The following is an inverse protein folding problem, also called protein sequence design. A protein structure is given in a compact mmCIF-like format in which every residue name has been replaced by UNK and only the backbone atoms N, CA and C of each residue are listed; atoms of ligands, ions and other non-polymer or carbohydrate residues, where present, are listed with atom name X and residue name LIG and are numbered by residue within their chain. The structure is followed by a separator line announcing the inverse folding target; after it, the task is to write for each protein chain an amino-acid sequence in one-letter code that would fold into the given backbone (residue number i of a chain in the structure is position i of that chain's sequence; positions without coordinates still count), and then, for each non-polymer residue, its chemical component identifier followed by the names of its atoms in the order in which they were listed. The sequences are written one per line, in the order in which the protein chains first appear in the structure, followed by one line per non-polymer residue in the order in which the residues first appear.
data_IF_272907047585
#
_entry.id   IF_272907047585
#
_cell.length_a   1.000
_cell.length_b   1.000
_cell.length_c   1.000
_cell.angle_alpha   90.00
_cell.angle_beta   90.00
_cell.angle_gamma   90.00
#
_symmetry.space_group_name_H-M   'P 1'
#
loop_
_entity.id
_entity.type
_entity.pdbx_description
1 polymer ?
#
# COMPACT_ATOMS: atom_id res chain seq x y z
N UNK A 1 -13.31 -7.55 21.45
CA UNK A 1 -14.14 -8.18 20.24
C UNK A 1 -14.41 -7.12 19.27
N UNK A 2 -14.08 -7.29 17.94
CA UNK A 2 -14.35 -5.88 17.13
C UNK A 2 -14.12 -6.54 15.66
N UNK A 3 -15.49 -6.69 15.52
CA UNK A 3 -15.81 -6.88 14.02
C UNK A 3 -15.69 -6.26 13.15
N UNK A 4 -14.89 -6.84 11.80
CA UNK A 4 -15.00 -6.54 10.45
C UNK A 4 -16.59 -6.32 10.07
N UNK A 5 -17.09 -5.14 10.06
CA UNK A 5 -18.36 -4.52 9.30
C UNK A 5 -18.12 -4.52 7.44
N UNK A 6 -18.44 -5.59 6.96
CA UNK A 6 -18.21 -5.58 5.75
C UNK A 6 -19.64 -5.06 5.42
N UNK A 7 -19.85 -4.20 4.53
CA UNK A 7 -21.41 -3.48 3.83
C UNK A 7 -21.38 -3.92 2.50
N UNK A 8 -21.09 -5.19 1.74
CA UNK A 8 -21.46 -5.41 0.39
C UNK A 8 -23.18 -5.17 0.36
N UNK A 9 -22.90 -4.35 -1.24
CA UNK A 9 -24.53 -4.37 -1.69
C UNK A 9 -24.27 -5.72 -3.04
N UNK A 10 -25.29 -6.62 -2.61
CA UNK A 10 -25.79 -7.76 -2.92
C UNK A 10 -25.29 -8.22 -4.50
N UNK A 11 -24.91 -9.00 -4.93
CA UNK A 11 -25.09 -10.79 -4.50
C UNK A 11 -23.74 -11.46 -4.39
N UNK A 12 -23.33 -12.09 -3.24
CA UNK A 12 -22.56 -13.11 -2.90
C UNK A 12 -22.54 -13.18 -0.89
N UNK A 13 -22.53 -14.37 -0.53
CA UNK A 13 -22.63 -14.44 0.81
C UNK A 13 -21.22 -13.40 1.06
N UNK A 14 -21.33 -12.87 2.09
CA UNK A 14 -20.19 -12.29 2.71
C UNK A 14 -18.68 -13.19 3.19
N UNK A 15 -18.24 -13.09 2.32
CA UNK A 15 -16.42 -13.70 2.42
C UNK A 15 -16.31 -12.89 3.18
N UNK A 16 -16.16 -13.04 4.64
CA UNK A 16 -14.75 -12.66 5.52
C UNK A 16 -13.32 -12.77 5.20
N UNK A 17 -12.38 -12.54 5.20
CA UNK A 17 -11.75 -12.54 4.88
C UNK A 17 -10.61 -12.43 5.94
N UNK A 18 -10.70 -13.63 6.92
CA UNK A 18 -10.18 -13.48 7.84
C UNK A 18 -8.17 -13.24 7.31
N UNK A 19 -7.71 -12.73 8.04
CA UNK A 19 -5.88 -13.02 8.19
C UNK A 19 -5.67 -14.39 8.23
N UNK A 20 -5.93 -15.06 7.71
CA UNK A 20 -5.44 -16.52 7.98
C UNK A 20 -4.22 -16.80 8.41
N UNK A 21 -3.78 -18.07 9.77
CA UNK A 21 -2.81 -18.27 9.87
C UNK A 21 -1.99 -19.11 9.15
N UNK A 22 -2.00 -19.18 8.51
CA UNK A 22 -1.84 -20.36 7.18
C UNK A 22 -1.01 -19.18 6.00
N UNK A 23 -1.86 -18.15 6.07
CA UNK A 23 -0.82 -17.09 5.33
C UNK A 23 0.49 -16.78 5.90
N UNK A 24 0.50 -16.29 7.82
CA UNK A 24 1.74 -15.58 7.90
C UNK A 24 2.59 -17.12 8.50
N UNK A 25 1.92 -18.36 7.90
CA UNK A 25 3.18 -19.43 8.22
C UNK A 25 4.29 -19.69 6.93
N UNK A 26 3.18 -18.83 5.52
CA UNK A 26 4.09 -18.88 4.38
C UNK A 26 4.52 -17.92 4.04
N UNK A 27 5.27 -17.06 4.76
CA UNK A 27 6.08 -16.21 4.61
C UNK A 27 7.12 -16.06 5.35
N UNK A 28 8.53 -16.37 5.04
CA UNK A 28 9.32 -16.27 6.16
C UNK A 28 10.12 -15.21 7.08
N UNK A 29 10.44 -15.35 7.91
CA UNK A 29 11.31 -14.29 7.85
C UNK A 29 12.47 -13.26 7.31
N UNK A 30 12.31 -13.77 6.29
CA UNK A 30 13.30 -13.64 5.45
C UNK A 30 12.46 -12.10 4.53
N UNK A 31 11.25 -12.45 4.25
CA UNK A 31 10.35 -11.50 3.44
C UNK A 31 10.47 -9.82 4.30
N UNK A 32 10.50 -9.79 5.64
CA UNK A 32 10.19 -8.54 6.17
C UNK A 32 11.64 -7.70 6.23
N UNK A 33 13.00 -8.88 6.25
CA UNK A 33 13.84 -8.34 5.78
C UNK A 33 14.31 -7.84 4.27
N UNK A 34 13.83 -8.88 3.10
CA UNK A 34 14.25 -8.44 2.12
C UNK A 34 13.49 -7.06 1.36
N UNK A 35 12.06 -6.71 2.05
CA UNK A 35 11.29 -6.00 1.53
C UNK A 35 11.97 -4.74 2.37
N UNK A 36 12.06 -4.55 4.07
CA UNK A 36 13.04 -3.47 4.03
C UNK A 36 14.75 -2.66 3.86
N UNK A 37 15.16 -3.93 2.81
CA UNK A 37 16.07 -3.61 2.31
C UNK A 37 15.81 -3.21 0.85
N UNK A 38 14.87 -3.17 0.36
CA UNK A 38 14.29 -3.19 -1.07
C UNK A 38 13.58 -2.25 -0.99
N UNK A 39 12.76 -1.24 0.21
CA UNK A 39 12.21 -0.08 0.21
C UNK A 39 11.82 0.02 1.35
N UNK A 40 13.02 0.42 1.80
CA UNK A 40 13.31 1.31 3.20
C UNK A 40 12.42 2.06 3.60
N UNK A 41 11.93 2.91 2.88
CA UNK A 41 11.06 4.44 2.95
C UNK A 41 9.76 3.70 2.89
N UNK A 42 9.36 2.27 2.98
CA UNK A 42 7.89 1.66 3.03
C UNK A 42 8.08 1.50 4.97
N UNK A 43 9.50 1.48 5.33
CA UNK A 43 9.96 0.88 6.45
C UNK A 43 10.34 1.95 7.81
N UNK A 44 10.51 2.68 6.89
CA UNK A 44 11.74 3.90 8.05
C UNK A 44 10.15 4.27 8.54
N UNK A 45 10.57 5.30 10.18
CA UNK A 45 9.39 6.45 10.69
C UNK A 45 8.51 6.95 9.68
N UNK A 46 7.33 6.71 9.91
CA UNK A 46 6.58 8.11 9.21
C UNK A 46 6.95 9.30 9.49
N UNK A 47 6.86 10.42 8.96
CA UNK A 47 7.18 11.66 9.48
C UNK A 47 5.81 12.17 10.48
N UNK A 48 6.25 12.64 10.98
CA UNK A 48 5.20 13.52 12.29
C UNK A 48 4.95 12.51 13.12
N UNK A 49 6.17 11.20 13.87
CA UNK A 49 6.04 10.89 14.58
C UNK A 49 4.85 9.71 14.98
N UNK A 50 4.10 9.34 13.87
CA UNK A 50 3.53 8.33 13.64
C UNK A 50 3.89 7.14 14.47
N UNK A 51 3.18 6.26 15.64
CA UNK A 51 3.44 5.09 16.17
C UNK A 51 3.12 3.99 15.66
N UNK A 52 4.15 3.48 14.69
CA UNK A 52 3.68 2.22 13.62
C UNK A 52 3.98 1.12 14.53
N UNK A 53 2.55 0.43 13.95
CA UNK A 53 2.24 -1.09 14.74
C UNK A 53 1.85 -1.47 16.29
N UNK A 54 1.39 0.66 16.69
CA UNK A 54 0.55 0.06 17.97
C UNK A 54 1.67 -0.08 19.27
N UNK A 55 1.22 0.50 20.50
CA UNK A 55 0.25 0.63 21.18
C UNK A 55 -0.40 2.29 21.45
N UNK A 56 0.50 3.25 20.71
CA UNK A 56 0.42 4.73 20.92
C UNK A 56 -0.75 5.38 20.67
N UNK A 57 -1.64 5.03 19.62
CA UNK A 57 -2.81 5.31 19.21
C UNK A 57 -3.56 6.16 20.63
N UNK A 58 -4.26 7.02 20.78
CA UNK A 58 -5.06 7.15 21.80
C UNK A 58 -6.94 6.76 21.92
N UNK A 59 -7.03 5.74 22.80
CA UNK A 59 -8.24 5.12 22.51
C UNK A 59 -9.35 5.50 23.20
N UNK A 60 -8.99 7.20 23.34
CA UNK A 60 -10.64 7.90 23.21
C UNK A 60 -11.05 8.35 22.28
N UNK A 61 -10.28 7.76 20.68
CA UNK A 61 -10.62 8.78 19.67
C UNK A 61 -11.13 7.25 18.59
N UNK A 62 -12.51 7.43 18.00
CA UNK A 62 -12.92 6.45 17.12
C UNK A 62 -11.97 6.21 15.83
N UNK A 63 -10.76 7.44 15.16
CA UNK A 63 -9.86 7.33 14.74
C UNK A 63 -8.26 7.14 15.13
N UNK A 64 -7.86 6.52 14.28
CA UNK A 64 -6.25 6.45 15.06
C UNK A 64 -5.61 7.55 15.28
N UNK A 65 -5.53 8.38 16.62
CA UNK A 65 -5.13 9.57 16.80
C UNK A 65 -3.96 9.17 17.53
N UNK A 66 -3.07 10.59 17.31
CA UNK A 66 -1.98 10.82 18.46
C UNK A 66 -1.43 12.31 19.05
N UNK A 67 -0.62 12.30 19.76
CA UNK A 67 -0.13 13.65 19.60
C UNK A 67 1.70 13.73 19.39
N UNK A 68 1.63 14.76 17.98
CA UNK A 68 2.80 15.28 17.56
C UNK A 68 3.96 15.51 18.51
N UNK A 69 4.96 14.72 18.37
CA UNK A 69 5.93 14.61 19.39
C UNK A 69 6.71 16.28 19.45
N UNK A 70 7.31 17.09 20.86
CA UNK A 70 7.43 18.13 20.65
C UNK A 70 6.08 18.86 20.81
N UNK A 71 5.14 19.02 20.32
CA UNK A 71 3.99 19.29 20.28
C UNK A 71 2.97 18.67 21.15
N UNK A 72 2.05 20.19 21.27
CA UNK A 72 0.40 19.48 21.20
C UNK A 72 -0.68 19.38 20.79
N UNK A 73 -0.20 18.87 18.95
CA UNK A 73 -1.05 19.27 18.05
C UNK A 73 -1.27 17.68 18.14
N UNK A 74 -2.90 17.37 17.78
CA UNK A 74 -3.41 16.00 17.74
C UNK A 74 -3.23 15.71 16.33
N UNK A 75 -3.05 14.99 15.82
CA UNK A 75 -3.13 14.16 14.35
C UNK A 75 -3.84 12.39 14.44
N UNK A 76 -4.21 12.79 13.64
CA UNK A 76 -5.30 11.58 13.20
C UNK A 76 -4.82 10.93 11.61
N UNK A 77 -4.96 9.58 11.61
CA UNK A 77 -5.22 8.86 10.66
C UNK A 77 -6.93 8.36 10.33
N UNK A 78 -7.17 8.24 8.77
CA UNK A 78 -8.50 8.13 8.74
C UNK A 78 -9.16 6.60 9.64
N UNK A 79 -10.14 6.78 9.86
CA UNK A 79 -10.74 5.48 10.43
C UNK A 79 -10.98 4.40 9.72
N UNK A 80 -11.47 4.57 8.56
CA UNK A 80 -11.53 3.59 7.65
C UNK A 80 -10.91 4.45 5.91
N UNK A 81 -11.20 3.39 5.35
CA UNK A 81 -10.60 3.18 3.62
C UNK A 81 -11.91 2.45 2.98
N UNK A 82 -12.55 3.09 2.11
CA UNK A 82 -13.62 2.70 0.96
C UNK A 82 -12.40 2.51 -0.47
N UNK A 83 -12.06 1.87 -0.82
CA UNK A 83 -11.15 1.03 -1.72
C UNK A 83 -12.21 0.16 -2.93
N UNK A 84 -11.55 0.34 -3.98
CA UNK A 84 -11.72 -0.50 -4.86
C UNK A 84 -10.92 -0.45 -5.87
N UNK A 85 -11.76 -0.39 -7.24
CA UNK A 85 -10.80 -0.84 -8.71
C UNK A 85 -11.13 0.43 -9.44
N UNK A 86 -11.00 1.20 -10.36
CA UNK A 86 -11.52 2.32 -10.93
C UNK A 86 -12.80 1.86 -12.18
N UNK A 87 -13.32 2.93 -11.44
CA UNK A 87 -14.68 2.49 -12.36
C UNK A 87 -15.64 1.62 -11.40
N UNK A 88 -15.47 1.37 -9.91
CA UNK A 88 -15.89 0.72 -9.47
C UNK A 88 -17.10 1.46 -8.24
N UNK A 89 -17.39 2.52 -8.85
CA UNK A 89 -18.24 4.01 -7.76
C UNK A 89 -17.69 4.07 -6.82
N UNK A 90 -16.61 3.84 -6.42
CA UNK A 90 -15.92 4.01 -4.73
C UNK A 90 -16.38 5.87 -4.26
N UNK A 91 -16.18 6.18 -5.78
CA UNK A 91 -16.52 8.13 -5.40
C UNK A 91 -17.75 8.20 -5.19
N UNK A 92 -18.64 7.75 -5.93
CA UNK A 92 -20.14 7.99 -5.91
C UNK A 92 -20.44 7.64 -4.50
N UNK A 93 -20.34 6.59 -3.92
CA UNK A 93 -20.37 5.79 -2.58
C UNK A 93 -19.53 6.71 -1.67
N UNK A 94 -18.21 7.12 -1.73
CA UNK A 94 -17.73 8.07 -0.68
C UNK A 94 -18.57 9.73 -0.33
N UNK A 95 -18.82 9.87 -1.64
CA UNK A 95 -19.43 11.04 -1.66
C UNK A 95 -20.67 11.37 -0.82
N UNK A 96 -21.70 10.04 -1.11
CA UNK A 96 -23.21 9.32 0.10
C UNK A 96 -23.04 9.39 0.91
N UNK A 97 -21.46 8.57 1.61
CA UNK A 97 -21.18 8.60 2.85
C UNK A 97 -20.93 9.78 3.60
N UNK A 98 -20.01 10.67 2.49
CA UNK A 98 -19.94 12.22 3.58
C UNK A 98 -21.37 13.40 3.77
N UNK A 99 -22.13 12.51 3.65
CA UNK A 99 -23.33 12.89 3.77
C UNK A 99 -23.74 12.55 5.16
N UNK A 100 -23.28 11.33 5.50
CA UNK A 100 -23.90 11.53 7.04
C UNK A 100 -23.54 12.08 8.00
N UNK A 101 -23.88 12.36 9.28
CA UNK A 101 -23.79 13.03 10.46
C UNK A 101 -22.23 12.52 11.04
N UNK A 102 -21.96 11.35 10.82
CA UNK A 102 -20.79 11.15 11.90
C UNK A 102 -19.64 10.64 11.05
N UNK A 103 -19.59 11.20 9.38
CA UNK A 103 -18.62 11.04 8.25
C UNK A 103 -17.96 12.25 8.37
N UNK A 104 -16.89 12.34 8.35
CA UNK A 104 -15.50 13.39 8.14
C UNK A 104 -14.99 13.34 6.99
N UNK A 105 -14.85 14.49 6.04
CA UNK A 105 -13.70 14.06 5.14
C UNK A 105 -12.64 15.20 5.26
N UNK A 106 -11.43 14.54 4.84
CA UNK A 106 -9.99 15.49 4.85
C UNK A 106 -9.85 16.21 3.60
N UNK A 107 -9.00 17.19 3.53
CA UNK A 107 -8.59 17.80 2.47
C UNK A 107 -9.07 17.46 1.25
N UNK A 108 -8.33 15.78 0.57
CA UNK A 108 -8.84 15.17 0.00
C UNK A 108 -9.39 13.58 -0.01
N UNK A 109 -10.67 13.42 0.42
CA UNK A 109 -10.99 12.60 0.05
C UNK A 109 -10.26 11.33 -0.57
N UNK A 110 -10.14 11.71 -1.48
CA UNK A 110 -10.08 10.60 -3.11
C UNK A 110 -8.13 10.55 -3.07
N UNK A 111 -7.75 10.96 -2.22
CA UNK A 111 -5.92 10.41 -2.05
C UNK A 111 -6.04 8.89 -1.67
N UNK A 112 -4.53 8.78 -2.43
CA UNK A 112 -4.26 7.35 -2.41
C UNK A 112 -3.62 7.33 -0.97
N UNK A 113 -4.06 6.11 -0.19
CA UNK A 113 -2.72 5.84 0.73
C UNK A 113 -1.47 4.95 -0.03
N UNK A 114 -0.76 5.91 -0.01
CA UNK A 114 0.92 5.39 -0.04
C UNK A 114 1.00 4.88 -1.60
N UNK A 115 1.64 5.69 -2.41
CA UNK A 115 1.92 5.72 -3.78
C UNK A 115 3.40 6.68 -4.25
N UNK A 116 4.36 5.40 -4.03
CA UNK A 116 5.62 5.96 -3.94
C UNK A 116 6.61 6.88 -5.85
N UNK A 117 5.68 7.34 -6.37
CA UNK A 117 6.00 7.76 -7.74
C UNK A 117 5.87 8.95 -7.50
N UNK A 118 6.98 9.79 -7.71
CA UNK A 118 6.73 11.33 -8.14
C UNK A 118 5.36 12.04 -8.62
N UNK A 119 4.64 12.92 -7.58
CA UNK A 119 3.19 13.41 -8.31
C UNK A 119 2.00 13.01 -7.28
N UNK A 120 2.41 11.35 -6.44
CA UNK A 120 1.06 10.61 -6.57
C UNK A 120 1.00 10.29 -5.22
N UNK A 121 1.50 10.11 -4.27
CA UNK A 121 1.53 10.30 -2.70
C UNK A 121 2.45 9.82 -1.81
N UNK A 122 4.27 9.97 -2.18
CA UNK A 122 4.81 8.72 -1.48
C UNK A 122 5.06 9.49 0.31
N UNK A 123 4.83 10.40 0.09
CA UNK A 123 5.25 11.84 1.06
C UNK A 123 4.03 11.39 2.39
N UNK A 124 4.46 10.50 3.93
CA UNK A 124 3.31 10.19 4.60
C UNK A 124 3.17 11.33 5.24
N UNK A 125 4.27 12.29 5.36
CA UNK A 125 4.14 14.03 6.37
C UNK A 125 2.51 14.52 5.41
N UNK A 126 2.65 14.44 3.98
CA UNK A 126 1.79 14.93 3.39
C UNK A 126 0.24 14.48 3.52
N UNK A 127 0.63 13.15 3.59
CA UNK A 127 -0.70 12.38 3.95
C UNK A 127 -1.54 12.43 5.04
N UNK A 128 -0.90 12.42 6.16
CA UNK A 128 -1.01 13.34 7.74
C UNK A 128 -1.62 14.53 7.54
N UNK A 129 -0.95 15.13 6.79
CA UNK A 129 -1.54 16.66 6.48
C UNK A 129 -2.92 16.56 6.08
N UNK A 130 -3.39 15.94 5.13
CA UNK A 130 -4.92 15.28 4.56
C UNK A 130 -5.67 16.10 5.70
N UNK A 131 -5.41 14.81 6.61
CA UNK A 131 -6.05 14.85 7.85
C UNK A 131 -6.49 16.02 9.02
N UNK A 132 -5.66 17.22 8.83
CA UNK A 132 -5.83 18.33 9.29
C UNK A 132 -6.93 19.21 9.44
N UNK A 133 -7.67 18.91 8.17
CA UNK A 133 -9.34 19.57 8.06
C UNK A 133 -9.90 18.63 9.12
N UNK A 134 -10.18 17.57 8.91
CA UNK A 134 -11.09 16.83 9.69
C UNK A 134 -10.54 17.03 11.57
N UNK A 135 -9.66 16.91 11.88
CA UNK A 135 -8.84 17.07 13.00
C UNK A 135 -10.06 18.17 14.08
N UNK A 136 -10.19 19.40 13.90
CA UNK A 136 -11.29 20.17 14.41
C UNK A 136 -12.72 19.67 14.93
N UNK A 137 -13.50 18.56 14.12
CA UNK A 137 -14.69 17.54 14.34
C UNK A 137 -14.37 16.55 14.91
N UNK A 138 -13.63 15.47 14.75
CA UNK A 138 -12.63 14.69 15.54
C UNK A 138 -12.60 14.85 16.80
N UNK A 139 -12.01 16.12 17.14
CA UNK A 139 -11.24 16.53 18.66
C UNK A 139 -13.34 17.08 19.50
N UNK A 140 -13.82 17.44 18.55
CA UNK A 140 -15.39 17.83 18.87
C UNK A 140 -16.35 16.55 19.49
N UNK A 141 -16.21 15.57 18.41
CA UNK A 141 -16.73 14.43 18.74
C UNK A 141 -15.57 13.12 18.36
N UNK A 142 -15.03 12.66 19.56
CA UNK A 142 -14.33 11.93 19.23
C UNK A 142 -14.50 10.38 19.59
N UNK A 143 -15.62 9.97 19.35
CA UNK A 143 -16.42 8.83 19.45
C UNK A 143 -17.03 8.39 18.06
N UNK A 144 -17.57 9.49 17.65
CA UNK A 144 -18.69 9.66 16.50
C UNK A 144 -18.17 10.09 15.53
N UNK A 145 -17.43 11.19 15.25
CA UNK A 145 -16.78 11.45 13.86
C UNK A 145 -15.71 10.11 13.15
N UNK A 146 -15.57 9.79 12.26
CA UNK A 146 -15.36 9.07 11.41
C UNK A 146 -14.50 9.42 10.34
N UNK A 147 -13.16 9.87 10.33
CA UNK A 147 -12.60 10.44 8.98
C UNK A 147 -12.69 9.06 8.11
N UNK A 148 -12.58 9.37 6.57
CA UNK A 148 -12.40 8.39 5.66
C UNK A 148 -12.02 8.60 4.62
N UNK A 149 -10.64 7.74 3.70
CA UNK A 149 -10.48 8.07 2.42
C UNK A 149 -11.47 6.84 1.90
N UNK A 150 -11.54 8.33 0.12
CA UNK A 150 -12.27 6.89 -1.14
C UNK A 150 -11.99 6.75 -2.17
N UNK A 151 -10.94 5.86 -2.33
CA UNK A 151 -10.22 6.03 -3.45
C UNK A 151 -9.79 4.81 -4.38
N UNK A 152 -10.41 4.79 -5.54
CA UNK A 152 -10.57 3.85 -6.52
C UNK A 152 -9.51 3.58 -6.90
N UNK A 153 -8.50 3.77 -6.91
CA UNK A 153 -6.93 3.51 -7.28
C UNK A 153 -6.21 2.70 -5.93
N UNK A 154 -6.42 2.94 -5.13
CA UNK A 154 -5.67 2.86 -4.15
C UNK A 154 -4.83 0.90 -4.21
N UNK A 155 -5.91 -0.06 -4.54
CA UNK A 155 -5.73 -1.53 -4.73
C UNK A 155 -4.61 -1.27 -5.98
N UNK A 156 -4.73 -0.57 -6.94
CA UNK A 156 -4.01 -0.63 -8.00
C UNK A 156 -2.75 0.15 -7.76
N UNK A 157 -2.48 0.99 -6.77
CA UNK A 157 -1.24 1.83 -6.87
C UNK A 157 -0.73 0.67 -5.33
N UNK A 158 -1.06 0.26 -4.58
CA UNK A 158 -0.59 -0.72 -3.77
C UNK A 158 0.28 -2.05 -4.91
N UNK A 159 -0.68 -2.44 -5.73
CA UNK A 159 0.00 -3.50 -6.40
C UNK A 159 1.27 -2.65 -7.27
N UNK A 160 1.06 -1.48 -7.52
CA UNK A 160 2.29 -1.24 -8.38
C UNK A 160 3.65 -0.97 -7.03
N UNK A 161 3.31 -0.39 -6.30
CA UNK A 161 4.38 -0.23 -5.06
C UNK A 161 4.72 -2.10 -4.97
N UNK A 162 4.16 -3.02 -4.63
CA UNK A 162 4.64 -4.43 -4.85
C UNK A 162 5.42 -4.55 -5.96
N UNK A 163 5.27 -4.10 -7.27
CA UNK A 163 6.11 -3.81 -8.54
C UNK A 163 7.59 -3.47 -7.77
N UNK A 164 7.76 -2.45 -6.93
CA UNK A 164 8.87 -1.82 -6.38
C UNK A 164 10.09 -3.09 -5.53
N UNK A 165 9.59 -4.06 -5.14
CA UNK A 165 10.80 -5.05 -4.94
C UNK A 165 11.66 -5.86 -5.93
N UNK A 166 10.76 -6.01 -6.97
CA UNK A 166 11.81 -6.24 -8.38
C UNK A 166 12.12 -5.14 -9.27
N UNK A 167 12.35 -3.70 -8.37
CA UNK A 167 12.92 -3.10 -9.18
C UNK A 167 14.48 -2.71 -9.76
N UNK A 168 15.24 -4.04 -8.82
CA UNK A 168 16.55 -4.53 -9.07
C UNK A 168 16.45 -5.98 -10.21
N UNK A 169 15.56 -6.63 -10.55
CA UNK A 169 15.16 -7.78 -11.28
C UNK A 169 14.99 -6.37 -12.99
N UNK A 170 14.14 -5.22 -12.35
CA UNK A 170 13.67 -4.76 -13.76
C UNK A 170 14.87 -3.73 -14.48
N UNK A 171 15.80 -3.62 -13.42
CA UNK A 171 17.08 -2.62 -13.91
C UNK A 171 18.01 -3.56 -14.28
N UNK A 172 18.75 -4.84 -14.12
CA UNK A 172 18.90 -5.55 -14.26
C UNK A 172 18.90 -6.38 -15.39
N UNK A 173 17.16 -6.62 -15.82
CA UNK A 173 16.60 -6.67 -17.24
C UNK A 173 17.10 -5.59 -18.70
N UNK A 174 17.03 -4.39 -17.87
CA UNK A 174 17.24 -3.31 -18.73
C UNK A 174 18.35 -3.01 -18.91
N UNK A 175 19.29 -3.16 -17.83
CA UNK A 175 21.19 -2.98 -18.25
C UNK A 175 21.38 -3.89 -19.24
N UNK A 176 21.03 -5.31 -19.12
CA UNK A 176 21.46 -6.09 -20.08
C UNK A 176 20.80 -6.18 -21.66
N UNK A 177 19.25 -6.02 -21.63
CA UNK A 177 18.88 -5.52 -22.70
C UNK A 177 20.03 -4.37 -23.36
N UNK A 178 20.00 -3.48 -22.33
CA UNK A 178 20.75 -2.18 -23.23
C UNK A 178 21.96 -2.43 -24.05
N UNK A 179 22.88 -3.49 -23.10
CA UNK A 179 24.29 -4.16 -23.79
C UNK A 179 23.98 -4.80 -24.75
N UNK A 180 23.32 -5.66 -24.72
CA UNK A 180 22.66 -6.57 -26.09
C UNK A 180 22.12 -5.58 -27.11
N UNK A 181 21.54 -4.07 -26.99
CA UNK A 181 21.61 -3.55 -27.52
C UNK A 181 22.78 -2.61 -28.43
N UNK A 182 23.34 -2.41 -27.66
CA UNK A 182 24.86 -1.23 -27.63
C UNK A 182 26.21 -1.62 -28.53
N UNK A 183 25.99 -2.80 -29.24
CA UNK A 183 27.24 -3.22 -29.57
C UNK A 183 27.10 -2.48 -31.03
N UNK A 184 27.65 -1.38 -30.69
CA UNK A 184 29.30 -1.31 -31.49
C UNK A 184 29.98 -1.70 -30.96
N UNK A 185 30.45 -2.92 -32.30
CA UNK A 185 32.23 -3.50 -31.61
C UNK A 185 32.04 -5.15 -31.23
N UNK A 186 32.90 -5.71 -31.31
CA UNK A 186 32.45 -7.27 -31.43
C UNK A 186 33.12 -7.54 -29.90
N UNK A 187 32.29 -8.20 -29.10
CA UNK A 187 32.47 -8.60 -27.79
C UNK A 187 32.18 -10.10 -28.48
N UNK A 188 32.40 -11.27 -27.74
CA UNK A 188 31.80 -12.83 -28.13
C UNK A 188 30.26 -12.64 -26.98
N UNK A 189 29.64 -11.51 -26.33
CA UNK A 189 28.22 -11.27 -26.34
C UNK A 189 27.48 -10.74 -27.45
N UNK A 190 28.42 -10.31 -28.16
CA UNK A 190 27.55 -10.02 -29.37
C UNK A 190 26.83 -10.87 -30.21
N UNK A 191 27.79 -11.89 -30.68
CA UNK A 191 27.17 -12.50 -31.53
C UNK A 191 26.09 -13.64 -30.40
N UNK A 192 25.90 -13.59 -29.52
CA UNK A 192 25.03 -14.45 -28.25
C UNK A 192 24.14 -13.30 -28.33
N UNK A 193 24.11 -12.73 -28.06
CA UNK A 193 22.66 -11.28 -28.29
C UNK A 193 21.44 -11.17 -29.74
N UNK A 194 22.66 -11.61 -30.40
CA UNK A 194 21.70 -11.93 -31.75
C UNK A 194 20.60 -13.26 -31.37
N UNK A 195 21.39 -13.98 -31.08
CA UNK A 195 19.79 -15.17 -30.59
C UNK A 195 18.76 -14.45 -29.54
N UNK A 196 17.86 -14.31 -30.12
CA UNK A 196 16.19 -13.77 -29.26
C UNK A 196 16.02 -14.39 -28.28
N UNK A 197 16.58 -15.76 -27.90
CA UNK A 197 16.22 -16.73 -27.15
C UNK A 197 17.79 -16.85 -25.80
N UNK A 198 18.36 -16.51 -26.45
CA UNK A 198 19.73 -16.45 -25.43
C UNK A 198 19.18 -15.23 -25.27
N UNK A 199 18.98 -14.24 -25.79
CA UNK A 199 18.86 -13.12 -24.83
C UNK A 199 18.08 -12.71 -24.03
N UNK A 200 16.74 -13.38 -24.25
CA UNK A 200 15.78 -13.45 -22.86
C UNK A 200 16.00 -14.53 -22.17
N UNK A 201 16.86 -15.41 -22.23
CA UNK A 201 16.43 -16.71 -21.03
C UNK A 201 18.03 -16.11 -19.89
N UNK A 202 19.20 -15.45 -21.17
CA UNK A 202 20.25 -15.05 -20.43
C UNK A 202 19.80 -14.20 -19.24
N UNK A 203 19.34 -12.49 -20.06
CA UNK A 203 19.02 -11.56 -19.40
C UNK A 203 18.26 -12.04 -18.02
N UNK A 204 17.19 -12.84 -18.32
CA UNK A 204 16.20 -13.09 -17.24
C UNK A 204 16.81 -13.61 -16.30
N UNK A 205 17.54 -14.87 -16.61
CA UNK A 205 18.60 -15.70 -15.71
C UNK A 205 19.49 -14.93 -14.37
N UNK A 206 20.32 -14.32 -15.58
CA UNK A 206 20.67 -13.00 -14.49
C UNK A 206 20.45 -11.92 -13.60
N UNK A 207 18.99 -11.51 -13.95
CA UNK A 207 17.84 -11.00 -13.08
C UNK A 207 17.47 -11.46 -11.91
N UNK A 208 17.54 -12.82 -12.29
CA UNK A 208 16.65 -14.00 -11.22
C UNK A 208 18.07 -14.32 -10.29
N UNK A 209 19.31 -14.31 -11.01
CA UNK A 209 20.34 -14.42 -9.73
C UNK A 209 20.55 -13.37 -9.00
N UNK A 210 20.58 -11.85 -9.53
CA UNK A 210 20.60 -10.75 -8.68
C UNK A 210 19.62 -10.13 -8.24
N UNK A 211 18.86 -10.68 -8.36
CA UNK A 211 17.25 -9.81 -7.40
C UNK A 211 16.84 -11.03 -6.29
N UNK A 212 17.13 -9.56 -5.07
CA UNK A 212 17.01 -10.67 -3.32
C UNK A 212 15.65 -10.85 -3.80
N UNK A 213 14.50 -10.18 -4.20
CA UNK A 213 13.09 -10.98 -3.66
C UNK A 213 12.87 -11.88 -4.61
N UNK A 214 13.24 -12.28 -5.54
CA UNK A 214 13.83 -13.38 -6.33
C UNK A 214 14.03 -14.56 -5.72
N UNK A 215 15.59 -14.61 -4.70
CA UNK A 215 16.00 -15.62 -4.18
C UNK A 215 14.77 -16.47 -3.04
N UNK A 216 13.39 -15.87 -2.63
CA UNK A 216 12.89 -16.04 -1.40
C UNK A 216 11.73 -17.60 -2.41
N UNK A 217 12.26 -17.80 -3.36
CA UNK A 217 11.24 -18.95 -4.32
C UNK A 217 10.02 -17.84 -4.84
N UNK A 218 9.22 -18.99 -5.61
CA UNK A 218 8.28 -18.88 -6.92
C UNK A 218 7.08 -17.76 -6.79
N UNK A 219 6.54 -17.52 -4.95
CA UNK A 219 5.84 -16.81 -4.13
C UNK A 219 6.40 -15.68 -4.34
N UNK A 220 8.00 -15.06 -4.52
CA UNK A 220 8.38 -13.80 -3.93
C UNK A 220 8.41 -12.79 -2.89
N UNK A 221 8.72 -11.61 -2.88
CA UNK A 221 8.19 -10.74 -1.62
C UNK A 221 6.73 -10.00 -2.24
N UNK A 222 5.69 -10.28 -1.22
CA UNK A 222 5.01 -9.88 -2.05
C UNK A 222 3.61 -8.42 -0.89
N UNK A 223 3.88 -7.08 -1.26
CA UNK A 223 3.01 -6.21 -0.41
C UNK A 223 1.72 -6.45 -0.65
N UNK A 224 0.80 -6.94 0.49
CA UNK A 224 -0.64 -6.80 0.51
C UNK A 224 -1.24 -5.26 0.87
N UNK A 225 -1.99 -4.85 0.27
CA UNK A 225 -2.76 -3.69 1.31
C UNK A 225 -3.06 -3.64 2.57
N UNK A 226 -3.34 -5.17 3.14
CA UNK A 226 -4.19 -5.41 4.77
C UNK A 226 -2.32 -5.09 5.38
N UNK A 227 -1.38 -5.63 4.93
CA UNK A 227 -0.07 -5.03 5.55
C UNK A 227 0.58 -3.64 5.86
N UNK A 228 0.74 -3.15 4.61
CA UNK A 228 1.14 -1.38 4.40
C UNK A 228 0.15 -0.61 5.36
N UNK A 229 -1.23 -1.20 5.13
CA UNK A 229 -2.04 -0.40 6.69
C UNK A 229 -1.53 -0.57 7.65
N UNK A 230 -1.71 -1.80 8.07
CA UNK A 230 -1.65 -2.44 9.50
C UNK A 230 -0.09 -1.61 10.14
N UNK A 231 0.80 -1.56 9.27
CA UNK A 231 2.54 -0.60 9.80
C UNK A 231 2.19 0.48 9.68
N UNK A 232 1.03 1.21 9.29
CA UNK A 232 0.62 2.75 9.70
C UNK A 232 -0.53 2.91 10.75
N UNK A 233 -1.17 2.26 10.99
CA UNK A 233 -2.85 2.02 11.93
C UNK A 233 -2.99 1.48 12.85
N UNK A 234 -1.47 0.17 12.97
CA UNK A 234 -1.95 -1.20 14.36
C UNK A 234 -2.70 -1.64 13.42
N UNK A 235 -3.12 -2.70 14.51
CA UNK A 235 -3.95 -3.59 14.57
C UNK A 235 -5.65 -3.30 13.56
N UNK A 236 -6.17 -2.25 13.59
CA UNK A 236 -7.14 -1.16 14.07
C UNK A 236 -7.25 -0.40 12.47
N UNK A 237 -7.43 -1.32 11.63
CA UNK A 237 -7.58 -0.62 10.04
C UNK A 237 -8.79 -1.57 9.66
N UNK A 238 -9.88 -0.35 9.21
CA UNK A 238 -11.04 -0.92 8.64
C UNK A 238 -10.84 -0.61 6.97
N UNK A 239 -11.23 -1.47 6.33
CA UNK A 239 -11.10 -1.49 4.82
C UNK A 239 -12.27 -2.18 4.11
N UNK A 240 -13.20 -1.40 3.40
CA UNK A 240 -14.37 -1.59 2.62
C UNK A 240 -13.87 -1.30 1.33
N UNK A 241 -13.69 -2.60 0.52
CA UNK A 241 -13.79 -3.16 -0.56
C UNK A 241 -14.64 -2.78 -1.54
N UNK A 242 -15.35 -2.28 -2.36
CA UNK A 242 -15.64 -2.35 -3.64
C UNK A 242 -15.55 -2.50 -4.58
N UNK A 243 -16.23 -4.38 -5.09
CA UNK A 243 -15.87 -4.62 -6.76
C UNK A 243 -16.54 -4.60 -7.45
N UNK A 244 -16.15 -4.71 -8.70
CA UNK A 244 -17.38 -4.51 -9.83
C UNK A 244 -17.67 -6.32 -10.18
N UNK A 245 -18.84 -6.51 -9.93
CA UNK A 245 -18.94 -7.94 -10.76
C UNK A 245 -18.51 -8.32 -12.28
N UNK A 246 -17.62 -8.99 -12.65
CA UNK A 246 -17.13 -9.23 -13.79
C UNK A 246 -18.37 -9.86 -14.81
N UNK A 247 -18.87 -10.52 -14.51
CA UNK A 247 -19.94 -10.69 -15.32
C UNK A 247 -21.19 -9.95 -15.68
#
# INVERSE_FOLDING_TARGET
MAGVLLLVGVCAPPGVWEYDAAWAARHPTDHDAIARAVAPDIFSPPPLGVPLGGPAFNASFANPCWHEEGTRKLRCLPAFYLIGGFQCAVHDLGRRIALSADAVTPANMFHAFWSSGAGFGGDWGRFVRLMDKAVPRIQRQPRSALAFIANPAMLAFTWAEHARVHDSFARTVGACWKRCRKELQPSEVAELCKDKKYKLDHCLRLAYEQDPASAVGPAGVEFTLPQLMRRAHGANVKLVALLRNPA
#
